data_IF_273283099800
#
_entry.id   IF_273283099800
#
_cell.length_a   1.000
_cell.length_b   1.000
_cell.length_c   1.000
_cell.angle_alpha   90.00
_cell.angle_beta   90.00
_cell.angle_gamma   90.00
#
_symmetry.space_group_name_H-M   'P 1'
#
loop_
_entity.id
_entity.type
_entity.pdbx_description
1 polymer ?
#
# COMPACT_ATOMS: atom_id res chain seq x y z
N UNK A 1 13.80 -7.81 -8.25
CA UNK A 1 14.18 -6.69 -8.42
C UNK A 1 13.15 -5.76 -9.27
N UNK A 2 13.15 -3.96 -8.62
CA UNK A 2 12.29 -2.84 -9.36
C UNK A 2 13.42 -2.84 -10.54
N UNK A 3 12.82 -3.20 -11.62
CA UNK A 3 13.21 -2.77 -12.89
C UNK A 3 12.06 -1.32 -12.95
N UNK A 4 11.29 -1.03 -12.38
CA UNK A 4 10.16 0.03 -12.48
C UNK A 4 11.03 1.55 -12.87
N UNK A 5 12.14 2.00 -11.87
CA UNK A 5 12.71 3.17 -11.89
C UNK A 5 13.87 2.86 -13.17
N UNK A 6 14.34 2.00 -13.21
CA UNK A 6 14.97 1.53 -14.73
C UNK A 6 13.92 1.74 -15.91
N UNK A 7 12.88 1.33 -16.00
CA UNK A 7 12.30 1.85 -17.13
C UNK A 7 11.30 3.27 -17.16
N UNK A 8 11.51 3.78 -16.34
CA UNK A 8 11.05 5.06 -16.03
C UNK A 8 12.32 6.13 -16.48
N UNK A 9 13.32 5.46 -16.18
CA UNK A 9 14.93 5.73 -16.55
C UNK A 9 15.22 5.77 -17.84
N UNK A 10 14.96 4.73 -18.42
CA UNK A 10 14.87 4.16 -19.89
C UNK A 10 14.07 5.13 -21.02
N UNK A 11 12.37 5.33 -20.26
CA UNK A 11 11.79 5.94 -20.83
C UNK A 11 12.33 7.34 -21.12
N UNK A 12 12.51 8.00 -20.22
CA UNK A 12 13.32 9.49 -20.06
C UNK A 12 14.20 9.77 -21.00
N UNK A 13 14.92 8.47 -20.99
CA UNK A 13 16.45 8.73 -21.64
C UNK A 13 15.93 8.39 -23.44
N UNK A 14 15.02 7.36 -23.58
CA UNK A 14 15.04 7.48 -24.88
C UNK A 14 13.72 8.59 -25.32
N UNK A 15 13.03 9.04 -24.67
CA UNK A 15 12.48 10.35 -25.01
C UNK A 15 13.63 11.50 -25.29
N UNK A 16 14.27 12.01 -24.33
CA UNK A 16 15.39 12.19 -24.66
C UNK A 16 16.66 12.26 -25.39
N UNK A 17 16.94 11.12 -26.33
CA UNK A 17 17.36 10.75 -27.04
C UNK A 17 16.44 10.85 -28.81
N UNK A 18 15.55 10.62 -28.38
CA UNK A 18 14.37 11.21 -29.88
C UNK A 18 14.33 12.81 -29.79
N UNK A 19 14.41 13.54 -28.74
CA UNK A 19 14.65 14.93 -28.58
C UNK A 19 15.35 15.30 -29.16
N UNK A 20 16.60 14.94 -29.07
CA UNK A 20 18.17 15.14 -29.35
C UNK A 20 18.63 14.39 -30.89
N UNK A 21 17.60 13.30 -31.52
CA UNK A 21 17.84 13.36 -32.81
C UNK A 21 16.84 14.49 -33.87
N UNK A 22 15.60 14.13 -33.06
CA UNK A 22 14.74 15.23 -33.82
C UNK A 22 15.40 17.08 -33.82
N UNK A 23 16.14 17.59 -32.56
CA UNK A 23 17.04 18.13 -33.13
C UNK A 23 17.91 18.52 -34.51
N UNK A 24 19.25 17.54 -34.60
CA UNK A 24 19.84 17.42 -35.60
C UNK A 24 18.83 17.49 -37.05
N UNK A 25 18.14 17.08 -37.12
CA UNK A 25 17.17 16.94 -38.23
C UNK A 25 16.58 18.13 -38.98
N UNK A 26 16.29 19.30 -37.96
CA UNK A 26 15.22 20.63 -38.36
C UNK A 26 16.07 21.89 -38.19
N UNK A 27 17.48 22.25 -39.08
CA UNK A 27 18.22 23.30 -38.67
C UNK A 27 17.51 24.83 -38.49
N UNK A 28 16.61 25.26 -39.17
CA UNK A 28 15.45 26.02 -38.88
C UNK A 28 14.57 26.34 -37.67
N UNK A 29 14.03 25.19 -36.66
CA UNK A 29 14.02 25.31 -35.58
C UNK A 29 14.74 24.61 -34.05
N UNK A 30 15.85 24.57 -34.93
CA UNK A 30 17.05 24.05 -33.36
C UNK A 30 16.93 25.36 -31.95
N UNK A 31 16.72 26.62 -32.80
CA UNK A 31 15.87 27.35 -31.05
C UNK A 31 15.15 27.37 -30.04
N UNK A 32 13.71 26.54 -30.95
CA UNK A 32 12.72 25.99 -30.23
C UNK A 32 13.28 25.03 -29.32
N UNK A 33 13.34 23.80 -29.94
CA UNK A 33 13.58 22.49 -29.94
C UNK A 33 14.84 22.72 -28.58
N UNK A 34 15.86 23.26 -28.90
CA UNK A 34 16.80 23.30 -27.36
C UNK A 34 16.05 24.14 -25.90
N UNK A 35 14.92 25.17 -26.51
CA UNK A 35 14.38 25.39 -25.68
C UNK A 35 13.53 24.54 -24.99
N UNK A 36 12.83 22.96 -25.32
CA UNK A 36 11.97 22.08 -25.15
C UNK A 36 12.89 21.08 -24.59
N UNK A 37 13.73 20.99 -25.02
CA UNK A 37 14.93 19.87 -24.40
C UNK A 37 15.38 20.32 -22.98
N UNK A 38 15.23 21.92 -22.65
CA UNK A 38 16.30 22.14 -21.50
C UNK A 38 14.68 22.48 -20.70
N UNK A 39 13.75 22.71 -20.62
CA UNK A 39 12.47 22.72 -20.18
C UNK A 39 12.28 20.97 -19.59
N UNK A 40 12.09 20.74 -20.37
CA UNK A 40 12.35 18.98 -20.17
C UNK A 40 13.31 18.52 -19.22
N UNK A 41 14.47 18.62 -19.44
CA UNK A 41 15.69 18.22 -18.77
C UNK A 41 15.25 19.22 -17.16
N UNK A 42 15.27 20.41 -17.49
CA UNK A 42 14.82 20.80 -15.25
C UNK A 42 13.48 20.59 -15.06
N UNK A 43 12.20 19.92 -15.90
CA UNK A 43 11.06 19.33 -15.45
C UNK A 43 11.55 17.66 -14.56
N UNK A 44 12.27 17.49 -15.48
CA UNK A 44 13.11 15.59 -14.64
C UNK A 44 14.21 15.98 -13.68
N UNK A 45 14.38 17.20 -13.60
CA UNK A 45 15.28 17.55 -12.26
C UNK A 45 14.74 18.04 -11.14
N UNK A 46 13.85 18.58 -11.33
CA UNK A 46 12.69 19.20 -10.51
C UNK A 46 11.97 17.69 -9.82
N UNK A 47 11.31 16.57 -10.73
CA UNK A 47 10.72 15.45 -10.08
C UNK A 47 12.07 14.70 -9.23
N UNK A 48 12.79 14.57 -9.75
CA UNK A 48 13.71 14.27 -8.90
C UNK A 48 14.15 14.75 -7.35
N UNK A 49 14.75 16.15 -7.24
CA UNK A 49 14.86 16.66 -6.18
C UNK A 49 13.84 16.94 -4.90
N UNK A 50 12.13 17.30 -5.94
CA UNK A 50 11.42 18.13 -4.86
C UNK A 50 10.13 17.32 -5.66
N UNK A 51 10.12 16.35 -6.54
CA UNK A 51 8.94 15.44 -6.54
C UNK A 51 9.14 14.05 -6.01
N UNK A 52 7.98 13.31 -7.21
CA UNK A 52 7.47 11.58 -6.72
C UNK A 52 8.98 10.81 -6.94
N UNK A 53 9.83 11.18 -6.96
CA UNK A 53 11.29 10.42 -7.58
C UNK A 53 12.35 10.83 -6.36
N UNK A 54 12.21 11.51 -5.91
CA UNK A 54 13.18 11.92 -4.35
C UNK A 54 13.36 10.54 -4.08
N UNK A 55 12.90 9.18 -3.89
CA UNK A 55 13.23 8.02 -2.95
C UNK A 55 14.47 7.45 -4.10
N UNK A 56 14.58 7.74 -5.07
CA UNK A 56 15.73 7.52 -6.02
C UNK A 56 16.67 8.53 -6.66
N UNK A 57 16.51 9.53 -5.70
CA UNK A 57 17.53 10.67 -6.28
C UNK A 57 18.95 10.55 -4.98
N UNK A 58 19.98 10.85 -6.24
CA UNK A 58 20.93 11.01 -5.13
C UNK A 58 21.22 12.15 -4.09
N UNK A 59 20.58 13.53 -4.73
CA UNK A 59 20.57 14.62 -3.89
C UNK A 59 19.30 14.92 -2.85
N UNK A 60 19.21 15.01 -2.02
CA UNK A 60 17.49 15.39 -1.64
C UNK A 60 17.68 16.68 -0.85
N UNK A 61 17.07 17.51 -1.28
CA UNK A 61 17.83 18.53 -0.48
C UNK A 61 16.87 18.76 0.85
N UNK A 62 17.12 19.61 1.87
CA UNK A 62 16.59 19.13 2.88
C UNK A 62 15.91 18.11 3.61
N UNK A 63 16.73 16.78 3.36
CA UNK A 63 16.58 15.37 3.33
C UNK A 63 17.67 14.88 3.94
N UNK A 64 18.01 13.82 4.84
CA UNK A 64 18.81 12.71 4.95
C UNK A 64 18.65 11.36 5.12
N UNK A 65 19.40 10.85 4.80
CA UNK A 65 18.86 9.20 4.24
C UNK A 65 19.88 8.73 4.96
N UNK A 66 19.49 7.60 6.21
CA UNK A 66 19.94 6.09 7.08
C UNK A 66 19.66 5.01 6.26
N UNK A 67 20.54 4.34 6.32
CA UNK A 67 20.16 2.59 6.40
C UNK A 67 20.80 1.91 7.11
N UNK A 68 19.77 1.27 7.89
CA UNK A 68 20.06 0.31 8.73
C UNK A 68 19.58 -1.16 7.93
N UNK A 69 20.91 -2.30 7.94
CA UNK A 69 20.20 -3.27 6.93
C UNK A 69 19.68 -3.28 5.72
N UNK A 70 18.35 -4.08 6.02
CA UNK A 70 17.43 -3.63 4.57
C UNK A 70 16.20 -2.63 5.02
N UNK A 71 16.32 -1.80 6.07
CA UNK A 71 15.85 -0.81 6.31
C UNK A 71 16.36 0.99 5.31
N UNK A 72 15.90 1.57 4.40
CA UNK A 72 16.29 2.92 4.37
C UNK A 72 15.38 3.98 5.25
N UNK A 73 15.69 4.65 5.59
CA UNK A 73 14.94 5.87 6.02
C UNK A 73 15.40 6.94 5.46
N UNK A 74 14.69 8.15 4.97
CA UNK A 74 14.78 9.48 4.20
C UNK A 74 13.76 10.26 5.09
N UNK A 75 14.19 11.07 6.01
CA UNK A 75 13.87 12.08 6.72
C UNK A 75 14.28 13.58 6.50
N UNK A 76 13.61 14.59 6.87
CA UNK A 76 13.68 15.91 6.91
C UNK A 76 15.20 16.48 8.14
N UNK A 77 16.09 16.99 7.54
CA UNK A 77 17.47 17.70 8.44
C UNK A 77 16.88 17.68 9.65
N UNK A 78 15.89 18.72 10.24
CA UNK A 78 14.93 19.37 10.94
C UNK A 78 14.27 18.20 11.97
N UNK A 79 14.35 16.62 11.30
CA UNK A 79 13.89 15.15 12.46
C UNK A 79 15.10 14.49 12.72
N UNK A 80 16.33 15.00 12.63
CA UNK A 80 17.62 14.27 12.88
C UNK A 80 17.39 13.48 14.23
N UNK A 81 16.99 14.04 15.27
CA UNK A 81 16.79 14.19 16.97
C UNK A 81 16.26 12.86 16.94
N UNK A 82 14.68 12.84 15.98
CA UNK A 82 13.96 11.63 16.16
C UNK A 82 13.92 10.60 15.27
N UNK A 83 15.63 10.54 14.53
CA UNK A 83 15.32 9.79 13.25
C UNK A 83 15.83 8.46 13.88
N UNK A 84 16.25 8.42 14.62
CA UNK A 84 16.46 6.71 15.73
C UNK A 84 15.08 6.31 16.29
N UNK A 85 14.45 6.75 16.85
CA UNK A 85 13.09 6.92 17.11
C UNK A 85 12.17 6.08 16.19
N UNK A 86 12.12 7.04 14.58
CA UNK A 86 11.57 6.49 13.72
C UNK A 86 12.28 5.37 12.89
N UNK A 87 13.54 4.95 12.98
CA UNK A 87 13.99 3.51 12.43
C UNK A 87 13.41 2.52 13.61
N UNK A 88 13.46 2.59 15.18
CA UNK A 88 13.16 1.77 15.70
C UNK A 88 11.76 1.64 15.74
N UNK A 89 10.54 2.49 15.41
CA UNK A 89 9.63 2.04 15.10
C UNK A 89 9.43 1.05 13.88
N UNK A 90 9.77 1.22 12.52
CA UNK A 90 10.20 0.95 11.40
C UNK A 90 10.76 -0.46 11.62
N UNK A 91 11.38 -0.61 12.32
CA UNK A 91 11.92 -2.61 13.15
C UNK A 91 11.27 -2.99 13.15
N UNK A 92 10.32 -2.09 14.55
CA UNK A 92 9.04 -2.74 15.03
C UNK A 92 7.92 -3.50 13.98
N UNK A 93 7.23 -2.19 12.93
CA UNK A 93 6.61 -2.86 11.91
C UNK A 93 7.32 -3.84 11.18
N UNK A 94 8.45 -3.72 10.85
CA UNK A 94 8.57 -5.35 9.97
C UNK A 94 8.42 -6.30 10.73
N UNK A 95 9.15 -6.33 12.23
CA UNK A 95 9.07 -7.49 12.55
C UNK A 95 7.39 -8.25 12.94
N UNK A 96 6.43 -7.28 12.48
CA UNK A 96 4.99 -7.75 12.59
C UNK A 96 4.69 -8.48 10.66
N UNK A 97 5.77 -8.31 10.44
CA UNK A 97 5.82 -8.62 8.44
C UNK A 97 6.11 -9.71 8.99
N UNK A 98 7.12 -10.43 9.67
CA UNK A 98 8.00 -11.75 9.52
C UNK A 98 7.03 -12.46 9.82
N UNK A 99 5.87 -12.30 10.71
CA UNK A 99 4.97 -13.70 11.20
C UNK A 99 3.85 -14.20 10.08
N UNK A 100 3.71 -13.05 8.73
CA UNK A 100 3.26 -13.86 8.20
C UNK A 100 4.01 -14.31 6.86
N UNK A 101 5.01 -13.09 6.48
CA UNK A 101 6.25 -13.35 5.32
C UNK A 101 7.04 -14.33 5.24
N UNK A 102 7.66 -14.76 6.76
CA UNK A 102 8.66 -15.15 6.80
C UNK A 102 10.22 -14.61 6.62
N UNK A 103 10.11 -13.51 5.87
CA UNK A 103 11.80 -13.12 4.97
C UNK A 103 11.07 -11.46 5.55
N UNK A 104 12.36 -11.00 5.07
CA UNK A 104 12.69 -9.34 4.54
C UNK A 104 12.66 -9.08 3.25
N UNK A 105 12.38 -8.13 3.14
CA UNK A 105 12.69 -7.02 1.73
C UNK A 105 13.24 -6.03 2.33
N UNK A 106 14.40 -5.36 1.12
CA UNK A 106 14.74 -4.26 1.05
C UNK A 106 12.92 -3.31 0.82
N UNK A 107 13.07 -2.36 1.94
CA UNK A 107 12.30 -1.43 2.08
C UNK A 107 13.02 0.14 2.43
N UNK A 108 11.77 1.56 1.68
CA UNK A 108 12.16 2.31 1.79
C UNK A 108 11.48 3.04 2.51
N UNK A 109 11.67 3.83 2.98
CA UNK A 109 10.65 4.94 3.99
C UNK A 109 10.90 6.38 3.79
N UNK A 110 9.63 6.76 3.85
CA UNK A 110 9.91 8.83 3.58
C UNK A 110 9.01 9.06 4.56
N UNK A 111 9.71 9.87 5.79
CA UNK A 111 8.93 10.74 6.45
C UNK A 111 8.65 11.95 5.90
N UNK A 112 7.70 12.55 5.64
CA UNK A 112 7.14 13.33 5.01
C UNK A 112 7.44 14.54 5.80
N UNK A 113 8.31 16.16 5.51
CA UNK A 113 8.53 16.91 6.23
C UNK A 113 6.80 17.67 6.55
N UNK A 114 5.98 17.62 5.42
CA UNK A 114 5.07 18.51 5.66
C UNK A 114 3.66 17.83 4.51
N UNK A 115 2.31 18.03 4.61
CA UNK A 115 1.02 17.84 4.16
C UNK A 115 1.12 18.19 2.52
N UNK A 116 1.94 18.93 2.16
CA UNK A 116 2.64 19.42 0.80
C UNK A 116 3.81 18.47 -0.05
N UNK A 117 4.83 18.21 1.44
CA UNK A 117 5.31 17.18 0.68
C UNK A 117 4.91 15.41 0.62
N UNK A 118 4.00 15.27 1.90
CA UNK A 118 2.99 13.89 1.17
C UNK A 118 2.50 14.22 -0.61
N UNK A 119 1.93 15.21 -0.28
CA UNK A 119 1.49 15.49 -1.52
C UNK A 119 1.95 15.32 -2.90
N UNK A 120 3.42 16.35 -2.98
CA UNK A 120 4.23 16.15 -4.49
C UNK A 120 4.89 14.63 -4.09
N UNK A 121 5.02 13.60 -3.42
CA UNK A 121 5.90 12.84 -3.04
C UNK A 121 4.69 11.48 -3.62
N UNK A 122 3.33 11.76 -3.57
CA UNK A 122 2.51 10.31 -3.62
C UNK A 122 1.16 10.79 -3.69
N UNK A 123 1.14 11.89 -4.26
CA UNK A 123 -0.41 12.52 -4.57
C UNK A 123 -1.49 12.71 -3.43
N UNK A 124 -1.09 12.56 -1.82
CA UNK A 124 -1.65 12.49 -0.99
C UNK A 124 -1.73 13.23 0.12
N UNK A 125 -2.22 14.20 0.78
CA UNK A 125 -1.64 15.06 1.47
C UNK A 125 -1.49 14.77 3.35
N UNK A 126 -1.98 13.33 3.49
CA UNK A 126 -1.88 12.84 4.82
C UNK A 126 -1.99 11.48 5.11
N UNK A 127 -1.58 10.57 6.36
CA UNK A 127 -1.48 9.01 6.33
C UNK A 127 -0.78 8.51 6.03
N UNK A 128 -0.28 7.56 5.25
CA UNK A 128 0.35 6.76 4.60
C UNK A 128 0.21 6.22 3.15
N UNK A 129 1.28 6.32 2.37
CA UNK A 129 1.26 5.68 1.08
C UNK A 129 2.18 4.71 0.61
N UNK A 130 1.91 3.77 0.00
CA UNK A 130 3.08 3.19 -1.10
C UNK A 130 3.48 3.89 -2.43
N UNK A 131 4.20 4.65 -2.04
CA UNK A 131 4.61 5.50 -3.71
C UNK A 131 5.79 4.56 -4.76
N UNK A 132 6.24 5.10 -5.77
CA UNK A 132 6.74 4.51 -6.52
C UNK A 132 8.22 3.44 -5.97
N UNK A 133 8.55 4.11 -5.45
CA UNK A 133 10.15 3.63 -5.18
C UNK A 133 10.19 3.63 -3.41
N UNK A 134 8.96 4.11 -2.79
CA UNK A 134 9.48 4.10 -1.04
C UNK A 134 7.87 3.96 -0.60
N UNK A 135 7.36 3.70 0.66
CA UNK A 135 6.81 4.00 1.52
C UNK A 135 6.69 5.42 1.92
N UNK A 136 5.60 6.55 1.64
CA UNK A 136 5.64 7.60 2.35
C UNK A 136 4.93 8.03 3.27
N UNK A 137 5.32 8.72 4.26
CA UNK A 137 4.20 8.99 5.92
C UNK A 137 4.14 10.40 5.95
N UNK A 138 3.42 11.01 6.56
CA UNK A 138 3.11 11.64 6.70
C UNK A 138 3.55 12.49 8.50
N UNK A 139 4.13 13.55 8.38
CA UNK A 139 4.93 14.21 9.68
C UNK A 139 3.64 13.46 11.23
N UNK A 140 2.65 13.53 11.55
CA UNK A 140 1.81 13.10 11.78
C UNK A 140 1.30 11.34 12.11
N UNK A 141 1.85 10.78 11.65
CA UNK A 141 1.55 9.35 11.01
C UNK A 141 2.65 8.22 11.35
N UNK A 142 3.55 8.09 12.47
CA UNK A 142 5.03 7.93 12.75
C UNK A 142 4.92 6.10 13.66
N UNK A 143 3.53 6.05 13.84
CA UNK A 143 3.27 5.12 14.24
C UNK A 143 3.12 3.35 13.90
N UNK A 144 3.43 2.33 14.56
CA UNK A 144 4.10 1.38 14.38
C UNK A 144 2.58 0.84 13.53
N UNK A 145 1.49 0.81 13.88
CA UNK A 145 0.50 0.66 13.17
C UNK A 145 0.33 0.88 11.42
N UNK A 146 0.60 2.41 10.98
CA UNK A 146 0.66 2.87 9.76
C UNK A 146 1.43 2.08 9.05
N UNK A 147 2.87 2.39 9.86
CA UNK A 147 3.74 1.07 9.04
C UNK A 147 4.13 0.02 9.19
N UNK A 148 3.33 -0.60 9.64
CA UNK A 148 3.19 -2.18 9.92
C UNK A 148 2.02 -2.29 8.44
N UNK A 149 0.58 -1.44 8.77
CA UNK A 149 -0.38 -1.63 7.57
C UNK A 149 0.47 -1.30 6.02
N UNK A 150 1.22 -0.10 5.79
CA UNK A 150 1.96 0.18 4.37
C UNK A 150 3.07 -0.68 3.95
N UNK A 151 3.66 -1.04 4.95
CA UNK A 151 4.83 -2.50 4.89
C UNK A 151 4.10 -3.43 4.33
N UNK A 152 2.96 -3.96 4.66
CA UNK A 152 2.11 -4.88 4.34
C UNK A 152 1.93 -5.32 2.76
N UNK A 153 1.44 -4.10 2.51
CA UNK A 153 1.64 -3.51 0.46
C UNK A 153 2.67 -3.99 -0.06
N UNK A 154 3.81 -3.91 0.46
CA UNK A 154 5.32 -3.85 -0.11
C UNK A 154 5.76 -5.54 -0.13
N UNK A 155 5.24 -5.58 1.14
CA UNK A 155 5.62 -7.60 1.27
C UNK A 155 4.84 -8.13 0.56
N UNK A 156 3.68 -8.03 0.01
CA UNK A 156 2.58 -8.49 -0.70
C UNK A 156 3.03 -8.15 -2.00
N UNK A 157 3.45 -7.40 -2.58
CA UNK A 157 3.94 -7.26 -3.69
C UNK A 157 5.25 -7.78 -4.20
N UNK A 158 6.30 -7.62 -2.76
CA UNK A 158 7.62 -8.34 -3.10
C UNK A 158 7.64 -9.87 -2.94
N UNK A 159 6.84 -10.42 -2.36
CA UNK A 159 6.44 -12.02 -2.46
C UNK A 159 5.88 -12.56 -3.36
N UNK A 160 4.58 -12.00 -4.08
CA UNK A 160 3.75 -12.28 -5.15
C UNK A 160 4.48 -12.18 -6.44
N UNK A 161 5.25 -10.98 -6.90
CA UNK A 161 5.65 -10.58 -7.76
C UNK A 161 4.83 -9.39 -9.09
N UNK A 162 5.51 -8.71 -9.83
CA UNK A 162 4.59 -7.87 -10.66
C UNK A 162 3.62 -8.25 -11.71
N UNK A 163 3.70 -9.39 -11.97
CA UNK A 163 2.38 -10.82 -12.30
C UNK A 163 1.05 -11.45 -11.67
N UNK A 164 1.72 -10.97 -10.34
CA UNK A 164 0.84 -10.87 -8.89
C UNK A 164 -0.35 -10.03 -9.38
N UNK A 165 -0.91 -10.53 -9.83
CA UNK A 165 -3.03 -10.10 -9.90
C UNK A 165 -3.49 -9.29 -9.23
N UNK A 166 -4.02 -8.48 -9.82
CA UNK A 166 -4.54 -7.32 -8.99
C UNK A 166 -5.29 -8.56 -7.70
N UNK A 167 -4.62 -8.37 -6.13
CA UNK A 167 -5.37 -8.73 -5.11
C UNK A 167 -7.05 -8.13 -4.83
N UNK A 168 -7.76 -8.63 -4.82
CA UNK A 168 -8.80 -8.14 -4.40
C UNK A 168 -8.30 -7.08 -3.13
N UNK A 169 -9.24 -5.84 -3.70
CA UNK A 169 -9.02 -5.16 -2.58
C UNK A 169 -9.46 -4.78 -1.18
N UNK A 170 -10.24 -5.90 -0.77
CA UNK A 170 -10.87 -5.92 0.34
C UNK A 170 -9.79 -7.17 1.08
N UNK A 171 -8.81 -7.68 0.33
CA UNK A 171 -7.92 -9.00 0.80
C UNK A 171 -6.78 -8.06 1.08
N UNK A 172 -5.82 -7.24 0.25
CA UNK A 172 -5.01 -5.97 0.18
C UNK A 172 -5.47 -5.28 0.94
N UNK A 173 -5.97 -4.79 1.19
CA UNK A 173 -6.28 -3.53 2.50
C UNK A 173 -6.27 -4.30 4.02
N UNK A 174 -7.19 -5.05 4.18
CA UNK A 174 -7.70 -6.25 5.03
C UNK A 174 -6.13 -6.62 6.03
N UNK A 175 -5.83 -7.35 4.87
CA UNK A 175 -4.61 -7.96 5.33
C UNK A 175 -3.51 -7.27 5.88
N UNK A 176 -3.40 -6.10 5.19
CA UNK A 176 -2.64 -4.46 5.82
C UNK A 176 -2.83 -3.95 7.35
N UNK A 177 -4.82 -3.96 7.13
CA UNK A 177 -5.28 -3.23 8.21
C UNK A 177 -4.99 -4.93 9.28
N UNK A 178 -5.11 -5.77 9.00
CA UNK A 178 -4.94 -7.02 9.90
C UNK A 178 -3.77 -7.11 10.75
N UNK A 179 -3.23 -6.92 9.95
CA UNK A 179 -0.83 -6.76 10.57
C UNK A 179 -1.43 -5.42 11.26
N UNK A 180 -1.64 -4.72 11.04
CA UNK A 180 -1.32 -3.23 11.17
C UNK A 180 -2.48 -2.75 12.40
N UNK A 181 -2.83 -3.28 12.58
CA UNK A 181 -4.54 -3.09 13.58
C UNK A 181 -3.88 -2.21 15.08
N UNK A 182 -3.26 -1.89 15.30
CA UNK A 182 -2.45 -1.17 16.66
C UNK A 182 -2.38 0.37 16.31
N UNK A 183 -2.69 1.38 17.29
CA UNK A 183 -1.98 2.23 17.05
C UNK A 183 -3.07 3.35 16.25
N UNK A 184 -3.24 4.13 15.22
CA UNK A 184 -3.68 4.86 14.56
C UNK A 184 -4.73 3.97 13.81
N UNK A 185 -4.19 2.62 13.73
CA UNK A 185 -5.45 1.64 12.76
C UNK A 185 -6.32 0.90 13.62
N UNK A 186 -6.16 0.97 15.28
CA UNK A 186 -7.45 0.16 16.16
C UNK A 186 -8.40 0.90 15.78
N UNK A 187 -8.60 1.95 15.31
CA UNK A 187 -10.13 2.75 15.19
C UNK A 187 -10.74 1.78 13.86
N UNK A 188 -10.28 0.56 13.06
CA UNK A 188 -11.05 0.01 12.23
C UNK A 188 -11.50 -1.78 12.81
N UNK A 189 -11.10 -1.96 14.42
CA UNK A 189 -10.67 -3.24 15.01
C UNK A 189 -12.45 -3.02 15.51
N UNK A 190 -13.03 -2.22 15.68
CA UNK A 190 -14.48 -2.39 16.32
C UNK A 190 -15.80 -2.86 15.67
N UNK A 191 -16.01 -3.83 15.80
CA UNK A 191 -16.84 -5.17 15.77
C UNK A 191 -18.65 -3.98 15.21
N UNK A 192 -18.83 -2.89 16.23
CA UNK A 192 -19.61 -2.29 16.14
C UNK A 192 -20.35 -1.24 14.56
N UNK A 193 -19.24 -1.11 14.32
CA UNK A 193 -19.02 -0.69 12.39
C UNK A 193 -19.17 -1.47 12.20
N UNK A 194 -19.41 -2.60 12.01
CA UNK A 194 -19.89 -3.60 10.66
C UNK A 194 -21.16 -3.98 11.29
N UNK A 195 -21.36 -3.99 12.78
CA UNK A 195 -23.23 -4.08 12.71
C UNK A 195 -23.69 -2.78 12.45
N UNK A 196 -23.35 -1.94 12.48
CA UNK A 196 -23.97 -0.85 12.02
C UNK A 196 -23.93 -0.03 10.75
N UNK A 197 -22.95 -0.91 10.15
CA UNK A 197 -23.06 -1.00 8.73
C UNK A 197 -23.61 -1.96 7.57
N UNK A 198 -24.43 -3.17 8.52
CA UNK A 198 -25.36 -3.95 8.01
C UNK A 198 -26.67 -3.71 8.35
N UNK A 199 -26.80 -2.75 9.50
CA UNK A 199 -27.91 -2.53 9.52
C UNK A 199 -28.78 -1.21 8.81
N UNK A 200 -27.65 -0.38 8.39
CA UNK A 200 -27.91 0.27 7.49
C UNK A 200 -27.80 0.34 5.90
N UNK A 201 -27.66 -0.67 5.72
CA UNK A 201 -27.16 -1.28 4.57
C UNK A 201 -25.55 -0.79 3.45
N UNK A 202 -24.92 -0.30 4.38
CA UNK A 202 -23.58 0.33 4.17
C UNK A 202 -22.48 -0.78 4.11
N UNK A 203 -23.19 -1.88 4.51
CA UNK A 203 -22.15 -3.26 4.15
C UNK A 203 -21.77 -3.90 2.60
N UNK A 204 -20.55 -4.17 2.20
CA UNK A 204 -20.73 -4.54 0.99
C UNK A 204 -20.75 -6.10 0.90
N UNK A 205 -22.35 -6.61 0.64
CA UNK A 205 -22.22 -7.68 -0.08
C UNK A 205 -21.56 -8.49 -0.95
N UNK A 206 -21.23 -8.26 -2.01
CA UNK A 206 -20.55 -9.00 -3.17
C UNK A 206 -18.90 -7.98 -2.64
N UNK A 207 -18.60 -8.98 -2.62
CA UNK A 207 -16.39 -8.88 -2.77
C UNK A 207 -15.91 -9.11 -3.80
N UNK A 208 -16.22 -9.54 -5.07
CA UNK A 208 -16.09 -9.23 -6.61
C UNK A 208 -16.36 -7.98 -6.71
N UNK A 209 -17.14 -6.99 -6.27
CA UNK A 209 -17.31 -5.34 -6.32
C UNK A 209 -15.83 -4.85 -6.65
N UNK A 210 -15.06 -5.17 -5.59
CA UNK A 210 -13.95 -4.48 -5.67
C UNK A 210 -12.72 -5.76 -6.11
N UNK A 211 -12.83 -6.33 -6.96
CA UNK A 211 -12.09 -6.68 -7.96
C UNK A 211 -11.04 -6.42 -9.32
N UNK A 212 -10.23 -6.50 -10.04
CA UNK A 212 -9.46 -5.91 -10.70
C UNK A 212 -9.36 -4.40 -10.75
N UNK A 213 -9.34 -3.85 -12.10
CA UNK A 213 -8.97 -2.65 -12.16
C UNK A 213 -10.29 -1.75 -12.34
N UNK A 214 -11.74 -2.14 -12.35
CA UNK A 214 -13.21 -1.22 -11.99
C UNK A 214 -13.22 -1.38 -10.83
N UNK A 215 -12.91 -2.32 -10.16
CA UNK A 215 -12.85 -2.81 -8.34
C UNK A 215 -12.35 -1.76 -7.37
N UNK A 216 -10.91 -1.25 -8.26
CA UNK A 216 -9.99 -0.74 -7.23
C UNK A 216 -11.15 1.03 -7.75
N UNK A 217 -11.01 1.61 -9.19
CA UNK A 217 -11.98 2.88 -9.32
C UNK A 217 -13.49 2.72 -8.21
N UNK A 218 -14.43 1.40 -7.45
CA UNK A 218 -15.37 1.15 -6.92
C UNK A 218 -14.76 1.33 -5.69
N UNK A 219 -13.42 0.62 -5.55
CA UNK A 219 -12.74 0.94 -3.70
C UNK A 219 -12.48 2.51 -3.27
N UNK A 220 -11.74 2.99 -4.08
CA UNK A 220 -11.15 4.76 -3.96
C UNK A 220 -13.07 5.66 -3.88
N UNK A 221 -14.13 5.25 -4.67
CA UNK A 221 -14.93 6.15 -4.42
C UNK A 221 -15.58 5.42 -3.06
N UNK A 222 -15.75 4.17 -2.49
CA UNK A 222 -16.17 4.03 -1.52
C UNK A 222 -15.90 4.33 -0.15
N UNK A 223 -14.26 4.16 -0.15
CA UNK A 223 -13.35 4.34 0.93
C UNK A 223 -13.60 6.18 0.92
N UNK A 224 -13.86 6.60 -0.12
CA UNK A 224 -13.86 8.26 0.06
C UNK A 224 -15.27 8.61 0.72
N UNK A 225 -15.77 7.95 0.88
CA UNK A 225 -17.40 7.71 1.12
C UNK A 225 -17.81 7.42 2.69
N UNK A 226 -17.40 6.06 3.33
CA UNK A 226 -17.35 5.23 4.20
C UNK A 226 -16.20 4.49 4.54
N UNK A 227 -15.21 5.33 4.57
CA UNK A 227 -13.62 4.66 4.89
C UNK A 227 -13.93 3.39 6.25
N UNK A 228 -14.47 4.29 7.22
CA UNK A 228 -14.29 3.41 8.59
C UNK A 228 -15.24 1.78 8.23
N UNK A 229 -16.75 1.88 7.23
CA UNK A 229 -16.87 0.97 7.15
C UNK A 229 -15.99 -0.19 6.09
N UNK A 230 -15.45 0.08 5.11
CA UNK A 230 -14.30 -0.38 4.16
C UNK A 230 -13.15 -1.06 4.77
N UNK A 231 -13.00 -0.56 5.63
CA UNK A 231 -11.58 -1.08 6.02
C UNK A 231 -11.74 -1.90 7.43
N UNK A 232 -12.82 -1.80 7.94
CA UNK A 232 -13.57 -2.44 9.13
C UNK A 232 -13.93 -4.07 8.49
N UNK A 233 -14.60 -3.81 7.84
CA UNK A 233 -14.88 -4.76 6.91
C UNK A 233 -14.05 -5.79 6.60
N UNK A 234 -12.87 -4.86 5.89
CA UNK A 234 -11.98 -6.08 5.17
C UNK A 234 -11.07 -6.47 6.58
N UNK A 235 -10.70 -6.06 7.53
CA UNK A 235 -10.26 -6.12 8.85
C UNK A 235 -10.95 -7.88 9.38
N UNK A 236 -12.04 -8.06 9.05
CA UNK A 236 -12.80 -8.55 10.30
C UNK A 236 -13.18 -9.98 9.07
N UNK A 237 -12.81 -9.27 7.90
CA UNK A 237 -12.89 -10.62 6.90
C UNK A 237 -11.61 -11.60 7.17
N UNK A 238 -10.43 -10.53 6.72
CA UNK A 238 -9.21 -11.43 7.25
C UNK A 238 -9.12 -11.90 8.56
N UNK A 239 -9.47 -11.26 9.85
CA UNK A 239 -9.40 -11.37 10.66
C UNK A 239 -9.90 -13.17 10.65
N UNK A 240 -11.57 -13.12 10.81
CA UNK A 240 -11.99 -14.37 10.46
C UNK A 240 -11.25 -15.89 9.83
N UNK A 241 -10.47 -15.50 8.80
CA UNK A 241 -9.88 -16.05 8.12
C UNK A 241 -8.85 -17.24 8.96
N UNK A 242 -8.13 -15.56 9.42
CA UNK A 242 -6.77 -16.65 11.16
C UNK A 242 -7.54 -17.16 11.93
N UNK A 243 -8.58 -16.56 12.57
CA UNK A 243 -9.64 -17.09 13.71
C UNK A 243 -9.73 -18.44 13.44
N UNK A 244 -10.21 -18.79 12.14
CA UNK A 244 -11.50 -19.86 11.78
C UNK A 244 -10.25 -21.06 11.18
N UNK A 245 -9.66 -20.66 10.27
CA UNK A 245 -8.42 -21.41 9.63
C UNK A 245 -6.92 -21.44 9.88
N UNK A 246 -6.39 -20.58 10.81
CA UNK A 246 -5.65 -20.24 11.22
C UNK A 246 -4.19 -19.67 9.99
N UNK A 247 -3.41 -18.68 11.18
CA UNK A 247 -2.71 -17.68 10.41
C UNK A 247 -1.55 -18.95 8.76
N UNK A 248 -1.74 -19.83 9.12
CA UNK A 248 -0.88 -20.90 8.41
C UNK A 248 -1.64 -20.94 7.22
N UNK A 249 -3.33 -20.60 6.96
CA UNK A 249 -3.57 -21.12 5.87
C UNK A 249 -3.42 -19.34 4.65
N UNK A 250 -3.27 -18.29 5.92
CA UNK A 250 -3.38 -17.60 5.04
C UNK A 250 -1.61 -17.28 4.40
N UNK A 251 -0.84 -17.65 5.13
CA UNK A 251 0.60 -17.45 4.21
C UNK A 251 0.36 -18.42 2.81
N UNK A 252 -0.05 -19.47 3.42
CA UNK A 252 -0.41 -20.53 2.40
C UNK A 252 -0.81 -19.97 1.41
N UNK A 253 -2.03 -18.88 1.29
CA UNK A 253 -2.75 -18.38 -0.04
C UNK A 253 -1.81 -17.29 -0.60
N UNK A 254 -1.20 -16.67 0.21
CA UNK A 254 0.08 -15.95 -0.31
C UNK A 254 1.08 -16.47 -0.87
N UNK A 255 1.57 -17.64 -0.77
CA UNK A 255 2.20 -18.62 -1.39
C UNK A 255 1.58 -19.17 -2.72
N UNK A 256 0.89 -19.49 -2.88
CA UNK A 256 -0.39 -20.27 -4.08
C UNK A 256 -0.57 -18.82 -4.81
N UNK A 257 -1.14 -17.62 -4.18
CA UNK A 257 -1.05 -16.75 -5.66
C UNK A 257 0.39 -16.38 -6.21
N UNK A 258 1.31 -16.64 -6.03
CA UNK A 258 2.24 -16.67 -7.14
C UNK A 258 2.41 -17.39 -8.25
N UNK A 259 1.69 -18.53 -8.16
CA UNK A 259 1.64 -19.65 -9.22
C UNK A 259 0.07 -19.86 -9.86
N UNK A 260 -0.80 -19.36 -9.02
CA UNK A 260 -2.17 -18.86 -9.44
C UNK A 260 -2.77 -18.89 -10.91
N UNK A 261 -3.49 -18.81 -11.54
CA UNK A 261 -3.98 -17.94 -12.75
C UNK A 261 -5.04 -16.83 -12.01
N UNK A 262 -5.03 -16.81 -10.89
CA UNK A 262 -6.08 -15.98 -10.14
C UNK A 262 -5.87 -15.94 -8.86
N UNK A 263 -6.64 -15.11 -7.82
CA UNK A 263 -6.79 -14.93 -6.56
C UNK A 263 -7.66 -16.23 -6.22
N UNK A 264 -8.83 -16.35 -6.89
CA UNK A 264 -10.12 -17.11 -6.41
C UNK A 264 -9.35 -18.35 -6.93
N UNK A 265 -8.97 -18.65 -7.71
CA UNK A 265 -8.44 -20.24 -7.80
C UNK A 265 -7.44 -20.37 -6.44
N UNK A 266 -6.27 -19.87 -6.37
CA UNK A 266 -5.71 -19.83 -5.09
C UNK A 266 -6.15 -20.23 -3.52
N UNK A 267 -7.45 -19.14 -3.42
CA UNK A 267 -8.55 -19.16 -2.46
C UNK A 267 -9.27 -20.50 -2.76
N UNK A 268 -9.51 -20.97 -3.88
CA UNK A 268 -10.32 -22.24 -3.74
C UNK A 268 -9.40 -23.23 -3.06
N UNK A 269 -8.12 -24.28 -3.82
CA UNK A 269 -7.34 -24.34 -3.20
C UNK A 269 -6.62 -24.51 -2.23
N UNK A 270 -6.36 -23.56 -1.41
CA UNK A 270 -6.24 -23.35 0.09
C UNK A 270 -7.30 -23.54 1.28
N UNK A 271 -8.27 -23.25 1.19
CA UNK A 271 -9.52 -23.02 1.63
C UNK A 271 -10.61 -24.23 1.34
N UNK A 272 -10.75 -24.92 -0.28
CA UNK A 272 -11.46 -25.73 -0.52
C UNK A 272 -12.92 -24.63 -0.25
N UNK A 273 -13.36 -24.07 -0.48
CA UNK A 273 -14.06 -23.08 -0.92
C UNK A 273 -14.13 -21.83 -1.68
N UNK A 274 -15.33 -21.44 -2.07
CA UNK A 274 -15.38 -20.08 -2.82
C UNK A 274 -15.26 -18.53 -2.00
N UNK A 275 -14.79 -17.77 -2.74
CA UNK A 275 -14.66 -16.53 -2.10
C UNK A 275 -16.39 -16.04 -1.48
N UNK A 276 -17.35 -16.31 -2.09
CA UNK A 276 -18.46 -16.48 -1.86
C UNK A 276 -18.91 -17.23 -0.49
N UNK A 277 -18.75 -18.25 -1.38
CA UNK A 277 -19.36 -19.43 0.17
C UNK A 277 -18.53 -18.62 1.62
N UNK A 278 -17.17 -18.06 1.23
CA UNK A 278 -16.42 -17.54 2.64
C UNK A 278 -17.05 -16.43 2.97
N UNK A 279 -17.59 -15.68 2.34
CA UNK A 279 -18.75 -14.99 3.03
C UNK A 279 -19.98 -14.57 3.80
N UNK A 280 -20.20 -15.82 3.11
CA UNK A 280 -22.08 -16.23 3.55
C UNK A 280 -21.57 -17.09 5.27
N UNK A 281 -20.45 -17.65 5.17
CA UNK A 281 -20.08 -18.15 6.29
C UNK A 281 -19.45 -17.46 7.10
N UNK A 282 -18.70 -16.23 7.19
CA UNK A 282 -18.67 -14.91 7.89
C UNK A 282 -19.46 -14.40 8.46
N UNK A 283 -20.63 -13.77 7.05
CA UNK A 283 -21.52 -13.07 7.75
C UNK A 283 -23.00 -14.21 8.82
N UNK A 284 -22.95 -15.39 8.80
CA UNK A 284 -23.49 -16.34 9.18
C UNK A 284 -22.81 -16.08 11.11
N UNK A 285 -21.29 -16.57 11.06
CA UNK A 285 -21.15 -16.78 12.11
C UNK A 285 -20.88 -15.00 12.69
N UNK A 286 -20.78 -14.16 11.87
CA UNK A 286 -20.80 -12.78 12.28
C UNK A 286 -22.05 -12.65 13.31
N UNK A 287 -23.04 -12.95 12.56
CA UNK A 287 -24.62 -12.51 14.05
C UNK A 287 -24.83 -13.77 14.81
N UNK A 288 -24.39 -14.61 14.44
CA UNK A 288 -24.84 -15.65 15.64
C UNK A 288 -24.06 -15.19 16.76
N UNK A 289 -22.81 -14.91 16.46
CA UNK A 289 -22.08 -14.24 17.79
C UNK A 289 -22.64 -13.20 18.41
N UNK A 290 -23.11 -12.43 17.89
CA UNK A 290 -24.00 -11.16 18.27
C UNK A 290 -25.22 -11.54 18.84
N UNK A 291 -26.22 -12.76 18.30
CA UNK A 291 -27.55 -12.56 18.79
C UNK A 291 -26.82 -13.24 20.15
N UNK A 292 -26.19 -13.90 20.66
CA UNK A 292 -25.93 -15.06 22.09
C UNK A 292 -25.67 -13.36 22.80
N UNK A 293 -24.66 -12.58 22.20
CA UNK A 293 -24.73 -11.44 23.10
C UNK A 293 -25.47 -10.33 23.48
N UNK A 294 -26.63 -10.36 22.93
CA UNK A 294 -27.76 -9.62 23.11
C UNK A 294 -28.61 -10.09 24.35
N UNK A 295 -28.80 -12.17 23.79
CA UNK A 295 -29.48 -12.60 25.23
C UNK A 295 -29.00 -12.40 26.38
N UNK A 296 -27.46 -12.32 26.87
CA UNK A 296 -26.95 -12.41 28.03
C UNK A 296 -26.48 -11.20 28.62
N UNK A 297 -27.31 -9.83 27.59
CA UNK A 297 -27.31 -8.88 28.17
C UNK A 297 -29.01 -7.87 29.27
N UNK A 298 -29.71 -9.46 29.12
CA UNK A 298 -30.72 -9.50 29.69
C UNK A 298 -30.90 -10.22 30.72
#
# INVERSE_FOLDING_TARGET
MNHLPLTVCLVFAFTYLWIVIEFAKKPKKRRKTAIDALIFTIIIVLLFLFGPLIAISPIKPGYETRVEGTITIIYPNAFSPEADRFLETTKKAERNMYSIYQETYPVKIIWAKSSFDMMRFVGRSHGGAAGLAAIVVSPDRMDEGVLTHELSHRYLQQKVGKLGIFFPRWFDEGLATYLGHTDSMAKYTSDGIIRDALQKGLYQKDLSYWNGLIGYIHWLQDVRKRPMEIYSQSYFLIKYLADTYGEEKLKSLIEESKSARGFDEAFFRVYQLTVNDFHQSFLAAFKESHQMQGETNL
#
